data_IF_584208072098
#
_entry.id   IF_584208072098
#
_cell.length_a   1.000
_cell.length_b   1.000
_cell.length_c   1.000
_cell.angle_alpha   90.00
_cell.angle_beta   90.00
_cell.angle_gamma   90.00
#
_symmetry.space_group_name_H-M   'P 1'
#
loop_
_entity.id
_entity.type
_entity.pdbx_description
1 polymer ?
#
# COMPACT_ATOMS: atom_id res chain seq x y z
N UNK A 1 -3.05 -17.30 16.75
CA UNK A 1 -2.04 -18.08 15.40
C UNK A 1 -1.92 -16.74 14.45
N UNK A 2 -0.74 -15.97 14.28
CA UNK A 2 -0.45 -15.01 13.20
C UNK A 2 -0.58 -15.45 12.19
N UNK A 3 -1.72 -15.04 11.45
CA UNK A 3 -2.63 -14.95 9.98
C UNK A 3 -1.34 -14.18 9.38
N UNK A 4 -0.04 -15.03 8.85
CA UNK A 4 0.73 -13.94 7.74
C UNK A 4 -0.21 -13.64 6.58
N UNK A 5 -0.38 -12.75 6.26
CA UNK A 5 -1.07 -11.96 5.25
C UNK A 5 -0.18 -12.22 4.00
N UNK A 6 -0.49 -12.69 2.64
CA UNK A 6 -0.10 -12.63 1.75
C UNK A 6 0.40 -11.46 1.16
N UNK A 7 1.19 -10.98 0.04
CA UNK A 7 1.42 -9.95 -0.50
C UNK A 7 0.31 -9.14 -1.49
N UNK A 8 -0.48 -10.16 -2.16
CA UNK A 8 -1.97 -9.46 -2.49
C UNK A 8 -2.93 -9.16 -1.50
N UNK A 9 -3.16 -9.78 -0.46
CA UNK A 9 -3.75 -9.14 0.73
C UNK A 9 -3.36 -7.96 1.10
N UNK A 10 -1.72 -7.78 1.73
CA UNK A 10 -0.90 -6.57 2.04
C UNK A 10 -1.24 -5.33 1.20
N UNK A 11 -0.97 -5.82 0.14
CA UNK A 11 -1.15 -4.87 -1.10
C UNK A 11 -2.62 -3.88 -1.41
N UNK A 12 -3.28 -5.27 -1.27
CA UNK A 12 -5.14 -4.45 -0.68
C UNK A 12 -5.17 -3.64 0.04
N UNK A 13 -4.28 -3.60 1.61
CA UNK A 13 -4.58 -2.81 2.37
C UNK A 13 -4.19 -1.39 2.21
N UNK A 14 -3.14 -1.31 1.70
CA UNK A 14 -1.80 -0.17 1.34
C UNK A 14 -3.02 0.51 0.61
N UNK A 15 -3.25 -0.05 -0.22
CA UNK A 15 -4.02 0.55 -1.54
C UNK A 15 -5.57 1.18 -0.84
N UNK A 16 -6.05 0.74 0.44
CA UNK A 16 -7.12 1.22 0.52
C UNK A 16 -7.08 2.73 1.66
N UNK A 17 -5.93 1.96 2.71
CA UNK A 17 -5.31 3.31 3.23
C UNK A 17 -4.84 4.63 2.85
N UNK A 18 -4.25 4.47 1.62
CA UNK A 18 -3.62 5.32 0.51
C UNK A 18 -5.10 5.72 -0.09
N UNK A 19 -5.64 5.33 -0.24
CA UNK A 19 -7.14 5.79 -1.27
C UNK A 19 -8.02 6.55 0.52
N UNK A 20 -8.10 6.18 0.99
CA UNK A 20 -9.00 6.90 2.07
C UNK A 20 -8.39 8.17 2.71
N UNK A 21 -7.05 8.40 2.61
CA UNK A 21 -6.15 9.28 3.10
C UNK A 21 -5.71 10.94 1.95
N UNK A 22 -6.36 10.16 1.20
CA UNK A 22 -6.32 11.28 -0.04
C UNK A 22 -7.04 11.68 -0.09
N UNK A 23 -8.27 11.39 0.01
CA UNK A 23 -9.95 11.52 -0.25
C UNK A 23 -10.31 11.45 -1.43
N UNK A 24 -9.35 10.98 -2.34
CA UNK A 24 -9.93 10.75 -4.36
C UNK A 24 -10.27 9.44 -3.82
N UNK A 25 -11.61 9.17 -4.19
CA UNK A 25 -11.41 7.66 -4.74
C UNK A 25 -11.20 7.25 -5.86
N UNK A 26 -10.32 7.66 -6.42
CA UNK A 26 -9.34 6.60 -7.47
C UNK A 26 -8.09 7.12 -7.62
N UNK A 27 -7.64 6.72 -6.93
CA UNK A 27 -6.22 6.53 -6.70
C UNK A 27 -6.09 5.33 -7.42
N UNK A 28 -5.36 5.38 -8.65
CA UNK A 28 -4.89 4.20 -9.39
C UNK A 28 -4.16 3.01 -8.62
N UNK A 29 -4.31 2.01 -8.23
CA UNK A 29 -3.62 0.66 -7.54
C UNK A 29 -2.50 0.56 -8.52
N UNK A 30 -2.13 0.39 -9.73
CA UNK A 30 -1.04 0.64 -10.16
C UNK A 30 -0.06 1.49 -9.92
N UNK A 31 -0.76 2.86 -9.97
CA UNK A 31 0.86 3.77 -9.15
C UNK A 31 0.85 3.64 -7.45
N UNK A 32 0.00 2.99 -7.15
CA UNK A 32 0.40 2.30 -5.82
C UNK A 32 1.55 1.61 -5.97
N UNK A 33 1.71 0.42 -6.34
CA UNK A 33 2.28 -0.38 -7.06
C UNK A 33 3.72 0.23 -7.21
N UNK A 34 3.71 1.01 -8.29
CA UNK A 34 4.87 1.62 -8.97
C UNK A 34 5.44 2.59 -7.77
N UNK A 35 4.65 2.92 -6.80
CA UNK A 35 4.99 4.37 -6.18
C UNK A 35 6.11 3.35 -4.56
N UNK A 36 5.54 2.22 -3.98
CA UNK A 36 5.71 1.86 -3.49
C UNK A 36 7.31 1.67 -3.39
N UNK A 37 7.76 1.30 -4.73
CA UNK A 37 9.36 1.01 -5.52
C UNK A 37 10.10 2.39 -4.64
N UNK A 38 9.33 3.85 -4.26
CA UNK A 38 10.02 4.85 -4.05
C UNK A 38 9.95 4.86 -2.72
N UNK A 39 11.20 5.30 -2.24
CA UNK A 39 11.26 5.76 -0.88
C UNK A 39 10.46 6.82 -0.20
N UNK A 40 10.84 7.76 -1.53
CA UNK A 40 10.33 8.62 -1.05
C UNK A 40 8.39 9.12 -0.49
N UNK A 41 7.70 8.10 -1.42
CA UNK A 41 6.42 7.22 -1.23
C UNK A 41 6.24 6.77 -0.03
N UNK A 42 7.04 6.22 0.03
CA UNK A 42 6.74 4.91 1.63
C UNK A 42 7.00 5.93 2.71
N UNK A 43 7.99 6.64 2.57
CA UNK A 43 8.24 8.17 4.06
C UNK A 43 6.83 8.78 4.13
N UNK A 44 6.47 9.18 2.59
CA UNK A 44 4.98 10.04 2.98
C UNK A 44 3.81 9.00 3.31
N UNK A 45 3.97 7.62 2.91
CA UNK A 45 2.76 7.21 3.66
C UNK A 45 2.85 6.83 5.19
N UNK A 46 3.70 7.07 5.53
CA UNK A 46 4.48 6.61 6.90
C UNK A 46 3.73 8.03 7.82
N UNK A 47 4.32 9.54 6.95
CA UNK A 47 3.67 10.56 7.77
C UNK A 47 2.37 10.95 7.61
N UNK A 48 1.97 9.95 6.21
CA UNK A 48 0.30 11.36 6.01
C UNK A 48 -0.83 10.45 5.52
N UNK A 49 -0.26 8.99 5.64
CA UNK A 49 -0.99 8.02 5.22
C UNK A 49 -1.40 7.29 6.78
N UNK A 50 -0.42 6.39 7.47
CA UNK A 50 -0.11 5.72 8.56
C UNK A 50 -0.41 6.45 10.23
N UNK A 51 0.48 7.49 9.90
CA UNK A 51 0.30 7.96 11.36
C UNK A 51 -0.81 9.00 11.71
N UNK A 52 -2.12 8.80 12.91
CA UNK A 52 -2.79 9.61 13.16
C UNK A 52 -2.06 10.66 14.08
N UNK A 53 -3.51 11.53 14.35
CA UNK A 53 -3.40 12.55 15.08
C UNK A 53 -2.44 12.49 16.48
N UNK A 54 -2.33 11.68 16.78
CA UNK A 54 -1.79 10.99 18.14
C UNK A 54 -0.40 10.85 17.97
N UNK A 55 0.38 10.82 16.75
CA UNK A 55 1.61 10.47 16.22
C UNK A 55 1.66 9.11 16.12
N UNK A 56 1.04 8.49 16.39
CA UNK A 56 1.02 6.99 16.60
C UNK A 56 0.77 5.95 15.58
N UNK A 57 1.44 4.68 15.02
CA UNK A 57 0.79 3.52 13.83
C UNK A 57 0.59 2.23 15.07
N UNK A 58 -0.42 1.62 14.87
CA UNK A 58 -1.03 0.25 15.15
C UNK A 58 -0.27 -0.43 14.77
N UNK A 59 -0.46 -1.47 15.19
CA UNK A 59 0.23 -2.76 14.62
C UNK A 59 0.30 -3.36 13.32
N UNK A 60 -0.81 -3.09 13.03
CA UNK A 60 -1.55 -3.21 11.33
C UNK A 60 -0.93 -2.04 10.92
N UNK A 61 -0.69 -0.65 11.23
CA UNK A 61 -0.06 0.19 10.01
C UNK A 61 1.51 0.31 10.07
N UNK A 62 2.08 -0.41 10.93
CA UNK A 62 3.17 -0.60 11.29
C UNK A 62 3.64 -2.00 10.31
N UNK A 63 2.99 -2.89 10.56
CA UNK A 63 3.29 -3.97 9.68
C UNK A 63 3.24 -4.00 8.12
N UNK A 64 2.07 -2.94 7.72
CA UNK A 64 1.54 -2.95 6.30
C UNK A 64 3.39 -1.57 5.89
N UNK A 65 3.85 -0.55 6.63
CA UNK A 65 5.19 0.27 6.52
C UNK A 65 6.09 -1.00 6.11
N UNK A 66 6.94 -1.58 7.47
CA UNK A 66 7.62 -2.76 7.53
C UNK A 66 7.54 -3.18 6.67
N UNK A 67 6.20 -4.10 5.54
CA UNK A 67 6.33 -4.68 4.72
C UNK A 67 6.68 -3.90 2.92
N UNK A 68 6.14 -2.42 3.05
CA UNK A 68 6.68 -1.76 2.15
C UNK A 68 8.09 -1.31 2.11
N UNK A 69 8.47 -1.28 3.38
CA UNK A 69 10.11 -0.97 3.53
C UNK A 69 10.88 -1.72 3.03
N UNK A 70 10.38 -3.15 3.86
CA UNK A 70 11.23 -4.36 2.85
C UNK A 70 10.89 -4.60 1.49
N UNK A 71 10.12 -4.47 0.36
CA UNK A 71 9.88 -4.55 -0.58
C UNK A 71 10.36 -3.08 -1.68
N UNK A 72 10.91 -2.29 -0.91
CA UNK A 72 11.72 -0.76 -1.66
C UNK A 72 12.41 -1.36 -3.03
N UNK A 73 12.61 -0.71 -4.09
CA UNK A 73 12.65 -1.34 -5.37
C UNK A 73 12.60 -3.07 -5.77
N UNK A 74 11.63 -3.49 -4.85
CA UNK A 74 11.21 -5.22 -5.57
C UNK A 74 10.68 -5.07 -6.38
N UNK A 75 11.40 -5.15 -8.34
CA UNK A 75 10.67 -5.53 -9.39
C UNK A 75 9.84 -6.62 -9.43
N UNK A 76 10.23 -7.74 -8.45
CA UNK A 76 9.88 -9.03 -9.22
C UNK A 76 8.17 -8.96 -8.42
N UNK A 77 8.44 -8.15 -6.96
CA UNK A 77 7.41 -7.96 -6.19
C UNK A 77 6.46 -7.19 -7.51
N UNK A 78 6.65 -6.35 -7.70
CA UNK A 78 5.67 -5.44 -8.46
C UNK A 78 5.22 -6.61 -10.30
N UNK A 79 6.15 -7.43 -10.32
CA UNK A 79 5.33 -8.31 -11.42
C UNK A 79 4.61 -9.53 -10.94
N UNK A 80 4.48 -9.38 -9.97
CA UNK A 80 3.22 -10.58 -9.01
C UNK A 80 2.32 -9.78 -8.81
N UNK A 81 2.61 -8.65 -8.56
CA UNK A 81 1.68 -7.61 -7.92
C UNK A 81 0.89 -7.20 -9.56
N UNK A 82 1.15 -7.07 -10.07
CA UNK A 82 0.50 -5.95 -11.44
C UNK A 82 -0.76 -6.92 -12.32
N UNK A 83 -0.88 -8.05 -11.91
CA UNK A 83 -2.63 -8.64 -12.37
C UNK A 83 -3.39 -8.04 -11.43
N UNK A 84 -3.03 -7.76 -9.80
CA UNK A 84 -4.00 -7.52 -8.89
C UNK A 84 -4.05 -6.33 -8.83
N UNK A 85 -3.02 -5.30 -9.12
CA UNK A 85 -3.23 -3.96 -9.31
C UNK A 85 -4.31 -3.79 -10.55
N UNK A 86 -3.74 -4.07 -11.29
CA UNK A 86 -5.00 -4.26 -12.68
C UNK A 86 -6.61 -4.47 -12.75
N UNK A 87 -7.10 -5.49 -12.12
CA UNK A 87 -8.21 -6.33 -11.58
C UNK A 87 -8.50 -5.23 -10.10
N UNK A 88 -7.80 -4.02 -9.50
CA UNK A 88 -8.54 -3.59 -8.47
C UNK A 88 -9.10 -2.55 -8.98
N UNK A 89 -8.23 -1.53 -10.07
CA UNK A 89 -8.70 -0.45 -10.84
C UNK A 89 -9.56 -0.67 -11.95
N UNK A 90 -9.77 -2.14 -12.19
CA UNK A 90 -10.82 -2.03 -13.20
C UNK A 90 -12.28 -2.28 -12.34
N UNK A 91 -12.35 -2.64 -11.06
CA UNK A 91 -13.38 -2.95 -10.18
C UNK A 91 -13.57 -1.20 -9.73
N UNK A 92 -12.99 -0.20 -9.47
CA UNK A 92 -12.37 0.90 -9.12
C UNK A 92 -13.86 1.75 -10.23
N UNK A 93 -13.48 1.44 -11.07
CA UNK A 93 -14.10 2.35 -12.44
C UNK A 93 -15.22 1.78 -12.86
N UNK A 94 -15.54 0.45 -12.79
CA UNK A 94 -17.09 0.09 -13.38
C UNK A 94 -18.10 0.58 -12.45
#
# INVERSE_FOLDING_TARGET
MPTTLTNEQIFKLVCMEVIESLGVRRFPPVCVLYEMTNPGFIDWCETLVFVKDDGKLDEGEQSLLDWMKQNAGNWDLVRELMPVAERLEAKLTS
#
